data_IF_688095181314
#
_entry.id   IF_688095181314
#
_cell.length_a   1.000
_cell.length_b   1.000
_cell.length_c   1.000
_cell.angle_alpha   90.00
_cell.angle_beta   90.00
_cell.angle_gamma   90.00
#
_symmetry.space_group_name_H-M   'P 1'
#
loop_
_entity.id
_entity.type
_entity.pdbx_description
1 polymer ?
#
# COMPACT_ATOMS: atom_id res chain seq x y z
N UNK A 1 -3.93 -3.14 16.65
CA UNK A 1 -3.56 -2.36 16.14
C UNK A 1 -4.22 -2.70 14.20
N UNK A 2 -3.35 -2.36 12.99
CA UNK A 2 -3.72 -2.19 11.86
C UNK A 2 -2.89 -2.51 10.93
N UNK A 3 -2.37 -3.06 10.56
CA UNK A 3 -2.27 -3.44 9.02
C UNK A 3 -2.26 -2.55 7.88
N UNK A 4 -1.77 -1.60 7.19
CA UNK A 4 -1.96 -1.51 6.09
C UNK A 4 -1.20 -1.66 4.84
N UNK A 5 -1.74 -1.95 4.05
CA UNK A 5 -1.96 -2.44 2.55
C UNK A 5 -1.95 -1.60 1.49
N UNK A 6 -0.52 -1.10 0.78
CA UNK A 6 -0.89 -0.77 -0.96
C UNK A 6 -1.06 -1.03 -1.87
N UNK A 7 -2.24 -0.58 -2.79
CA UNK A 7 -2.23 -1.40 -4.00
C UNK A 7 -3.66 -2.61 -3.74
N UNK A 8 -4.49 -2.19 -3.33
CA UNK A 8 -5.22 -3.71 -2.60
C UNK A 8 -6.42 -3.54 -3.34
N UNK A 9 -6.38 -2.77 -4.86
CA UNK A 9 -7.92 -3.75 -6.01
C UNK A 9 -7.62 -4.47 -6.66
N UNK A 10 -6.57 -5.23 -6.48
CA UNK A 10 -6.09 -6.39 -7.46
C UNK A 10 -5.42 -6.94 -7.11
N UNK A 11 -4.87 -8.28 -8.03
CA UNK A 11 -4.01 -8.70 -7.90
C UNK A 11 -3.21 -8.97 -5.75
N UNK A 12 -1.93 -9.47 -5.62
CA UNK A 12 -1.48 -9.55 -4.59
C UNK A 12 -1.71 -8.94 -3.56
N UNK A 13 -2.26 -7.23 -3.13
CA UNK A 13 -2.62 -6.69 -2.45
C UNK A 13 -4.31 -6.60 -1.87
N UNK A 14 -4.81 -7.55 -3.34
CA UNK A 14 -6.38 -7.45 -2.59
C UNK A 14 -6.28 -9.43 -1.66
N UNK A 15 -5.23 -9.75 -2.54
CA UNK A 15 -5.16 -11.23 -1.63
C UNK A 15 -4.90 -10.95 -0.45
N UNK A 16 -3.26 -10.35 -0.21
CA UNK A 16 -2.87 -10.32 1.22
C UNK A 16 -4.08 -9.57 2.26
N UNK A 17 -4.84 -8.73 1.67
CA UNK A 17 -5.58 -7.98 2.25
C UNK A 17 -7.24 -8.83 3.02
N UNK A 18 -7.30 -9.81 2.31
CA UNK A 18 -8.16 -10.78 2.17
C UNK A 18 -7.63 -11.90 3.38
N UNK A 19 -6.10 -12.26 3.12
CA UNK A 19 -6.11 -13.20 3.89
C UNK A 19 -5.33 -13.12 5.11
N UNK A 20 -5.16 -11.97 5.30
CA UNK A 20 -4.76 -11.37 6.86
C UNK A 20 -6.22 -10.97 7.56
N UNK A 21 -6.85 -10.58 7.11
CA UNK A 21 -8.72 -10.21 7.59
C UNK A 21 -9.03 -11.24 7.99
N UNK A 22 -8.93 -12.67 7.32
CA UNK A 22 -9.45 -14.25 7.70
C UNK A 22 -8.61 -14.39 8.79
N UNK A 23 -7.63 -14.00 9.04
CA UNK A 23 -6.67 -14.80 10.33
C UNK A 23 -6.43 -13.84 11.52
N UNK A 24 -8.07 -12.78 11.30
CA UNK A 24 -8.63 -12.05 12.25
C UNK A 24 -7.75 -10.94 12.37
N UNK A 25 -6.73 -10.21 11.97
CA UNK A 25 -6.08 -8.95 11.70
C UNK A 25 -7.58 -7.49 11.35
N UNK A 26 -6.99 -6.47 11.73
CA UNK A 26 -7.82 -5.43 11.70
C UNK A 26 -6.79 -5.34 10.13
N UNK A 27 -7.43 -4.74 8.56
CA UNK A 27 -6.86 -4.56 7.66
C UNK A 27 -6.95 -2.79 7.37
N UNK A 28 -6.34 -2.22 7.12
CA UNK A 28 -5.88 -0.81 6.26
C UNK A 28 -6.36 -0.99 4.59
N UNK A 29 -6.45 -1.61 4.11
CA UNK A 29 -6.61 -1.87 2.03
C UNK A 29 -6.57 0.00 1.78
N UNK A 30 -5.82 0.28 1.06
CA UNK A 30 -5.38 1.68 0.22
C UNK A 30 -5.43 1.20 -0.94
N UNK A 31 -5.91 2.37 -1.62
CA UNK A 31 -6.08 2.41 -3.18
C UNK A 31 -6.27 3.65 -3.77
N UNK A 32 -5.96 3.99 -5.21
CA UNK A 32 -6.17 5.56 -5.59
C UNK A 32 -8.01 5.60 -5.70
N UNK A 33 -8.70 4.53 -6.04
CA UNK A 33 -9.63 4.82 -6.09
C UNK A 33 -10.51 4.04 -5.24
N UNK A 34 -11.60 4.27 -4.26
CA UNK A 34 -11.71 3.89 -3.64
C UNK A 34 -13.67 2.86 -4.21
N UNK A 35 -13.85 3.33 -5.07
CA UNK A 35 -14.76 2.77 -5.88
C UNK A 35 -14.61 1.07 -6.14
N UNK A 36 -12.82 1.37 -6.20
CA UNK A 36 -12.87 -0.37 -7.12
C UNK A 36 -12.75 -1.12 -5.53
N UNK A 37 -13.14 -0.83 -4.71
CA UNK A 37 -13.14 -1.53 -3.66
C UNK A 37 -14.21 -2.36 -3.22
N UNK A 38 -15.10 -2.50 -4.11
CA UNK A 38 -16.93 -2.94 -4.02
C UNK A 38 -16.41 -4.78 -3.80
N UNK A 39 -15.50 -5.45 -4.36
CA UNK A 39 -15.46 -6.84 -3.79
C UNK A 39 -14.79 -6.91 -2.96
N UNK A 40 -13.58 -5.92 -2.23
CA UNK A 40 -13.34 -6.47 -1.19
C UNK A 40 -14.08 -6.40 0.26
N UNK A 41 -15.03 -5.22 -0.70
CA UNK A 41 -16.74 -4.93 0.77
C UNK A 41 -17.14 -5.60 1.08
N UNK A 42 -17.52 -6.64 -0.17
CA UNK A 42 -18.58 -7.41 -0.22
C UNK A 42 -18.05 -8.78 0.24
N UNK A 43 -17.17 -9.01 0.58
CA UNK A 43 -16.56 -10.08 0.90
C UNK A 43 -16.01 -10.00 2.09
N UNK A 44 -15.84 -8.48 2.57
CA UNK A 44 -15.71 -8.52 3.87
C UNK A 44 -16.94 -8.74 5.01
N UNK A 45 -18.19 -7.98 4.42
CA UNK A 45 -19.14 -8.20 4.62
C UNK A 45 -19.99 -9.66 4.93
N UNK A 46 -19.89 -10.52 3.83
CA UNK A 46 -20.09 -11.98 3.89
C UNK A 46 -19.43 -12.82 5.24
N UNK A 47 -17.73 -12.47 5.02
CA UNK A 47 -17.31 -13.37 6.19
C UNK A 47 -17.25 -12.74 7.39
N UNK A 48 -17.70 -11.18 7.87
CA UNK A 48 -17.82 -10.71 9.00
C UNK A 48 -16.05 -9.89 8.81
N UNK A 49 -15.45 -9.68 8.00
CA UNK A 49 -14.13 -9.60 8.61
C UNK A 49 -13.69 -7.78 8.80
N UNK A 50 -12.55 -7.41 9.28
CA UNK A 50 -12.39 -6.35 9.59
C UNK A 50 -11.53 -5.29 8.81
N UNK A 51 -12.04 -4.97 7.56
CA UNK A 51 -11.12 -4.47 6.54
C UNK A 51 -12.47 -2.90 6.30
N UNK A 52 -10.91 -1.50 6.80
CA UNK A 52 -11.18 -0.78 6.64
C UNK A 52 -10.71 0.03 4.69
N UNK A 53 -11.38 0.52 4.36
CA UNK A 53 -10.74 1.14 2.93
C UNK A 53 -10.42 2.36 2.78
N UNK A 54 -9.01 2.79 2.47
CA UNK A 54 -8.79 3.89 2.32
C UNK A 54 -8.65 4.34 0.92
N UNK A 55 -8.73 5.67 0.64
CA UNK A 55 -8.20 6.59 -0.45
C UNK A 55 -6.63 7.34 -0.46
N UNK A 56 -5.78 6.47 -1.32
CA UNK A 56 -4.44 6.78 -1.59
C UNK A 56 -3.99 6.58 -2.63
N UNK A 57 -3.27 7.52 -2.87
CA UNK A 57 -2.24 7.64 -4.32
C UNK A 57 -0.79 8.27 -3.49
N UNK A 58 -0.31 7.27 -3.76
CA UNK A 58 1.57 7.06 -2.91
C UNK A 58 2.48 7.99 -3.59
N UNK A 59 1.60 8.40 -4.90
CA UNK A 59 2.54 9.86 -5.06
C UNK A 59 2.36 11.05 -4.83
N UNK A 60 0.94 11.55 -3.74
CA UNK A 60 0.79 12.21 -3.08
C UNK A 60 1.31 12.25 -1.58
N UNK A 61 1.80 13.44 -1.18
CA UNK A 61 2.42 13.30 -0.06
C UNK A 61 1.42 14.01 0.99
N UNK A 62 0.55 14.77 0.41
CA UNK A 62 -0.51 15.03 1.98
C UNK A 62 -1.73 13.93 1.46
N UNK A 63 -2.25 13.29 0.73
CA UNK A 63 -2.98 12.12 1.06
C UNK A 63 -2.07 11.12 1.40
N UNK A 64 -0.83 10.76 1.76
CA UNK A 64 -0.15 10.02 2.57
C UNK A 64 -0.52 10.39 3.86
N UNK A 65 -0.16 11.70 4.14
CA UNK A 65 0.11 12.11 5.57
C UNK A 65 -1.07 11.91 5.84
N UNK A 66 -2.37 12.29 5.42
CA UNK A 66 -3.53 11.99 5.69
C UNK A 66 -4.03 10.59 5.91
N UNK A 67 -3.74 9.75 4.89
CA UNK A 67 -4.22 8.27 5.12
C UNK A 67 -3.12 7.47 6.75
N UNK A 68 -2.22 8.25 6.51
CA UNK A 68 -1.61 7.50 8.02
C UNK A 68 -1.46 8.88 9.58
N UNK A 69 -2.23 9.59 9.87
CA UNK A 69 -2.54 10.80 10.75
C UNK A 69 -2.49 9.28 11.83
N UNK A 70 -3.03 8.53 11.81
CA UNK A 70 -3.12 7.56 12.74
C UNK A 70 -2.50 6.08 13.32
N UNK A 71 -1.01 6.98 12.68
CA UNK A 71 -0.16 5.74 12.67
C UNK A 71 0.25 4.78 14.21
N UNK A 72 -0.05 5.59 14.83
CA UNK A 72 -0.27 5.12 16.12
C UNK A 72 -1.20 3.58 16.66
N UNK A 73 -1.82 3.76 16.11
CA UNK A 73 -2.94 2.95 15.61
C UNK A 73 -2.56 1.29 14.40
N UNK A 74 -1.24 2.09 13.57
CA UNK A 74 -0.58 0.66 12.68
C UNK A 74 0.44 0.57 13.08
N UNK A 75 0.53 -1.22 13.13
CA UNK A 75 1.67 -1.73 13.64
C UNK A 75 2.50 -1.88 12.41
N UNK A 76 1.88 -2.24 11.36
CA UNK A 76 2.28 -2.95 10.37
C UNK A 76 2.41 -2.07 8.89
N UNK A 77 2.87 -1.60 7.61
CA UNK A 77 2.80 -1.02 6.28
C UNK A 77 3.27 -2.20 5.46
N UNK A 78 2.75 -2.42 4.57
CA UNK A 78 2.72 -3.23 2.64
C UNK A 78 3.05 -2.66 2.27
N UNK A 79 4.03 -1.89 1.22
CA UNK A 79 4.30 -1.44 0.55
C UNK A 79 4.32 -2.48 -0.94
N UNK A 80 2.89 -2.80 -1.52
CA UNK A 80 3.07 -3.03 -2.93
C UNK A 80 2.29 -2.49 -3.77
N UNK A 81 1.92 -1.17 -3.79
CA UNK A 81 1.47 -0.56 -4.73
C UNK A 81 2.30 -0.31 -5.83
N UNK A 82 2.46 -0.48 -6.87
CA UNK A 82 3.67 -0.60 -8.05
C UNK A 82 2.56 -0.70 -9.16
N UNK A 83 3.70 -0.77 -10.64
CA UNK A 83 3.46 -0.66 -11.78
C UNK A 83 4.86 -0.79 -12.39
N UNK A 84 4.65 -1.97 -14.05
CA UNK A 84 5.87 -2.30 -14.35
C UNK A 84 5.61 -1.42 -15.62
N UNK A 85 6.79 -1.12 -16.12
CA UNK A 85 6.74 -0.78 -17.79
C UNK A 85 7.60 -1.48 -18.47
N UNK A 86 6.51 -2.43 -19.54
CA UNK A 86 7.68 -3.55 -20.34
C UNK A 86 7.80 -2.80 -21.93
N UNK A 87 8.74 -2.03 -21.87
CA UNK A 87 9.33 -1.50 -22.83
C UNK A 87 11.28 -1.72 -22.99
N UNK A 88 11.60 -1.68 -24.50
CA UNK A 88 12.89 -1.61 -24.75
C UNK A 88 13.46 -0.19 -24.28
N UNK A 89 14.74 -0.05 -23.90
CA UNK A 89 14.97 1.18 -22.90
C UNK A 89 15.38 2.16 -23.49
N UNK A 90 15.97 2.39 -24.63
CA UNK A 90 15.29 3.34 -25.94
C UNK A 90 14.12 4.05 -25.92
N UNK A 91 12.67 3.33 -26.01
CA UNK A 91 11.63 3.40 -26.17
C UNK A 91 11.14 4.03 -25.05
N UNK A 92 11.65 3.98 -24.18
CA UNK A 92 10.79 4.82 -22.79
C UNK A 92 10.85 6.37 -22.85
N UNK A 93 9.70 6.98 -22.72
CA UNK A 93 9.77 8.15 -22.18
C UNK A 93 9.40 8.72 -21.19
N UNK A 94 10.14 9.80 -20.67
CA UNK A 94 10.68 10.08 -19.46
C UNK A 94 9.61 10.18 -18.44
N UNK A 95 8.40 10.62 -18.91
CA UNK A 95 7.18 11.17 -17.83
C UNK A 95 6.41 9.67 -17.58
N UNK A 96 7.32 8.64 -18.04
CA UNK A 96 6.35 7.57 -17.45
C UNK A 96 7.67 6.58 -16.74
N UNK A 97 9.23 6.62 -17.15
CA UNK A 97 10.17 6.30 -16.16
C UNK A 97 10.11 7.31 -14.76
N UNK A 98 9.61 8.31 -14.50
CA UNK A 98 10.00 9.16 -13.60
C UNK A 98 8.41 8.77 -12.89
N UNK A 99 7.30 8.43 -13.63
CA UNK A 99 5.83 7.88 -12.81
C UNK A 99 6.39 6.75 -12.15
N UNK A 100 6.85 5.91 -13.10
CA UNK A 100 7.67 4.77 -11.92
C UNK A 100 8.35 4.59 -10.95
N UNK A 101 9.36 5.44 -10.99
CA UNK A 101 9.71 5.67 -9.76
C UNK A 101 9.15 6.28 -9.00
N UNK A 102 8.42 7.11 -8.98
CA UNK A 102 7.74 8.12 -8.07
C UNK A 102 7.00 7.03 -7.23
N UNK A 103 6.42 5.93 -8.02
CA UNK A 103 5.20 5.09 -7.92
C UNK A 103 5.71 3.94 -6.98
N UNK A 104 6.49 3.13 -7.67
CA UNK A 104 7.38 2.47 -7.28
C UNK A 104 8.71 2.49 -5.78
N UNK A 105 9.61 3.38 -5.74
CA UNK A 105 10.53 4.03 -5.18
C UNK A 105 10.05 4.97 -4.23
N UNK A 106 9.85 5.98 -4.32
CA UNK A 106 9.46 7.34 -3.81
C UNK A 106 8.55 6.65 -3.11
N UNK A 107 6.84 6.34 -3.87
CA UNK A 107 5.96 6.29 -2.74
C UNK A 107 5.97 5.84 -1.33
N UNK A 108 6.93 4.27 -1.33
CA UNK A 108 7.28 3.80 -0.13
C UNK A 108 7.94 4.95 0.92
N UNK A 109 8.62 5.19 0.13
CA UNK A 109 9.95 6.46 0.87
C UNK A 109 8.70 7.26 2.09
N UNK A 110 7.83 7.70 1.09
CA UNK A 110 7.03 8.76 1.70
C UNK A 110 5.90 7.83 3.03
N UNK A 111 5.68 6.71 2.77
CA UNK A 111 4.78 6.29 4.00
C UNK A 111 5.78 5.88 5.19
N UNK A 112 6.69 5.62 4.48
CA UNK A 112 8.41 4.91 5.62
C UNK A 112 8.55 6.62 6.10
N UNK A 113 9.14 7.58 5.65
CA UNK A 113 9.07 8.93 6.23
C UNK A 113 8.17 9.06 7.05
N UNK A 114 6.81 9.19 6.78
CA UNK A 114 5.83 9.43 7.77
C UNK A 114 5.65 8.58 8.71
N UNK A 115 5.49 7.48 8.74
CA UNK A 115 5.32 6.45 10.23
C UNK A 115 6.50 6.58 11.44
N UNK A 116 8.05 6.39 10.50
CA UNK A 116 8.79 6.54 11.21
C UNK A 116 9.36 7.05 12.48
N UNK A 117 8.49 8.44 12.92
CA UNK A 117 8.92 9.44 14.17
C UNK A 117 7.56 9.14 15.07
N UNK A 118 7.12 8.66 14.31
CA UNK A 118 5.76 7.90 15.71
C UNK A 118 6.48 6.45 16.04
N UNK A 119 6.80 5.77 15.53
CA UNK A 119 7.34 4.51 15.21
C UNK A 119 8.08 4.00 16.21
N UNK A 120 9.28 5.16 15.89
CA UNK A 120 10.52 4.98 16.66
C UNK A 120 10.13 5.78 18.17
N UNK A 121 9.33 6.41 18.21
CA UNK A 121 9.35 7.23 19.73
C UNK A 121 8.25 5.94 20.77
N UNK A 122 7.64 5.38 19.56
CA UNK A 122 6.47 3.75 20.28
C UNK A 122 7.56 2.54 20.47
N UNK A 123 8.85 2.67 20.12
CA UNK A 123 9.73 1.34 19.51
C UNK A 123 9.29 0.42 18.84
N UNK A 124 8.06 0.31 18.10
CA UNK A 124 7.52 -0.92 17.88
C UNK A 124 6.96 -0.63 15.66
N UNK A 125 7.17 -1.23 15.03
CA UNK A 125 6.70 -1.58 13.78
C UNK A 125 7.12 -2.13 12.80
N UNK A 126 6.44 -2.57 11.72
CA UNK A 126 6.65 -3.68 10.63
C UNK A 126 6.78 -2.91 9.01
N UNK A 127 7.68 -2.72 8.17
CA UNK A 127 7.76 -2.41 7.31
C UNK A 127 7.98 -3.68 6.81
N UNK A 128 6.77 -4.43 5.27
CA UNK A 128 6.88 -5.21 4.38
C UNK A 128 7.31 -4.24 2.57
N UNK A 129 8.04 -4.32 2.22
CA UNK A 129 8.36 -3.94 1.06
C UNK A 129 8.34 -4.97 -0.01
N UNK A 130 7.22 -5.20 -1.29
CA UNK A 130 6.86 -6.03 -2.10
C UNK A 130 7.56 -5.79 -2.67
N UNK A 131 8.59 -6.45 -3.34
CA UNK A 131 9.62 -6.29 -4.83
C UNK A 131 9.62 -7.58 -5.37
N UNK A 132 10.49 -7.87 -6.87
CA UNK A 132 9.91 -8.76 -7.59
C UNK A 132 11.35 -8.94 -8.44
N UNK A 133 11.42 -10.52 -8.74
CA UNK A 133 12.48 -10.56 -9.26
C UNK A 133 13.09 -10.03 -10.46
N UNK A 134 12.59 -9.24 -11.08
CA UNK A 134 13.04 -8.32 -12.23
C UNK A 134 13.90 -7.38 -11.72
N UNK A 135 13.64 -6.96 -10.45
CA UNK A 135 14.87 -6.42 -9.79
C UNK A 135 16.34 -6.95 -9.51
N UNK A 136 16.23 -8.49 -9.84
CA UNK A 136 17.46 -9.19 -9.47
C UNK A 136 18.27 -9.35 -10.83
N UNK A 137 17.25 -9.05 -12.04
CA UNK A 137 17.88 -9.53 -13.53
C UNK A 137 18.75 -8.38 -14.05
#
# INVERSE_FOLDING_TARGET
>A
MSILITGTNTGFGKLAALSLAREGKKVIATMRDPNKGDDIRRVANEEGLSIEIRELDVCNLEMVQNCLADAQEIEAIVNNAGFEIQAAVEQLEDDLMWKQLDTNLLGPLRLIRTVLPVWTQRGSGVIVNVSSIAGRS
#
